data_IF_418897354114
#
_entry.id   IF_418897354114
#
_cell.length_a   1.000
_cell.length_b   1.000
_cell.length_c   1.000
_cell.angle_alpha   90.00
_cell.angle_beta   90.00
_cell.angle_gamma   90.00
#
_symmetry.space_group_name_H-M   'P 1'
#
loop_
_entity.id
_entity.type
_entity.pdbx_description
1 polymer ?
#
# COMPACT_ATOMS: atom_id res chain seq x y z
N UNK A 1 -10.74 -4.59 10.20
CA UNK A 1 -11.21 -3.78 8.87
C UNK A 1 -11.75 -4.87 7.93
N UNK A 2 -12.81 -5.66 7.84
CA UNK A 2 -13.47 -6.49 7.13
C UNK A 2 -14.23 -5.86 6.17
N UNK A 3 -14.54 -4.99 6.44
CA UNK A 3 -15.53 -3.50 5.15
C UNK A 3 -14.41 -2.76 4.53
N UNK A 4 -13.14 -2.77 4.99
CA UNK A 4 -12.41 -1.69 4.16
C UNK A 4 -12.61 -0.72 4.67
N UNK A 5 -13.12 -0.92 6.33
CA UNK A 5 -13.15 1.26 7.05
C UNK A 5 -12.23 0.90 7.86
N UNK A 6 -12.11 1.92 8.14
CA UNK A 6 -10.96 2.79 9.12
C UNK A 6 -11.91 3.41 10.65
N UNK A 7 -11.54 3.02 11.11
CA UNK A 7 -12.38 4.11 12.65
C UNK A 7 -11.24 4.39 12.93
N UNK A 8 -10.74 5.65 12.99
CA UNK A 8 -9.45 6.55 14.21
C UNK A 8 -9.97 6.36 15.50
N UNK A 9 -11.19 6.71 16.14
CA UNK A 9 -11.53 6.94 17.39
C UNK A 9 -11.13 5.74 18.15
N UNK A 10 -11.81 4.17 17.56
CA UNK A 10 -11.45 3.30 18.22
C UNK A 10 -10.20 2.51 17.96
N UNK A 11 -9.37 3.14 17.15
CA UNK A 11 -8.31 2.97 16.90
C UNK A 11 -7.41 3.35 18.29
N UNK A 12 -7.26 4.30 18.39
CA UNK A 12 -7.08 5.45 19.30
C UNK A 12 -7.41 4.90 20.67
N UNK A 13 -8.17 4.54 21.17
CA UNK A 13 -9.28 3.87 22.14
C UNK A 13 -8.48 2.85 22.67
N UNK A 14 -8.43 2.01 21.70
CA UNK A 14 -7.79 0.46 21.67
C UNK A 14 -6.04 1.02 22.47
N UNK A 15 -5.32 1.74 21.51
CA UNK A 15 -3.75 1.57 21.44
C UNK A 15 -3.59 2.30 23.06
N UNK A 16 -4.68 3.50 23.24
CA UNK A 16 -4.56 3.95 24.78
C UNK A 16 -4.78 3.18 25.74
N UNK A 17 -5.50 2.10 26.15
CA UNK A 17 -6.33 1.10 26.62
C UNK A 17 -5.29 0.10 26.82
N UNK A 18 -4.00 -0.13 25.99
CA UNK A 18 -3.62 -1.42 25.40
C UNK A 18 -2.12 -0.77 26.07
N UNK A 19 -1.86 0.72 26.63
CA UNK A 19 -0.46 1.27 26.71
C UNK A 19 0.59 0.72 26.30
N UNK A 20 0.53 0.91 24.58
CA UNK A 20 1.31 0.56 23.36
C UNK A 20 2.89 1.29 23.01
N UNK A 21 4.07 0.91 23.33
CA UNK A 21 4.79 1.70 23.35
C UNK A 21 5.35 2.38 21.80
N UNK A 22 4.35 1.90 20.69
CA UNK A 22 4.76 2.35 19.33
C UNK A 22 3.60 2.21 18.36
N UNK A 23 3.52 3.46 17.37
CA UNK A 23 2.71 2.72 16.71
C UNK A 23 2.98 2.55 15.01
N UNK A 24 2.86 1.74 14.70
CA UNK A 24 3.19 1.19 13.25
C UNK A 24 2.07 1.11 11.98
N UNK A 25 1.84 1.79 11.08
CA UNK A 25 0.52 2.44 10.46
C UNK A 25 0.74 2.21 8.91
N UNK A 26 0.46 1.40 8.31
CA UNK A 26 0.67 1.37 6.52
C UNK A 26 -0.15 2.12 6.32
N UNK A 27 0.42 2.77 5.22
CA UNK A 27 -0.48 3.82 4.41
C UNK A 27 -0.15 4.49 3.04
N UNK A 28 -0.52 3.73 1.84
CA UNK A 28 -2.20 3.11 2.10
C UNK A 28 -1.49 1.35 2.69
N UNK A 29 -2.70 0.99 3.31
CA UNK A 29 -2.56 -0.35 3.79
C UNK A 29 -2.09 -1.44 3.05
N UNK A 30 -1.57 -2.48 3.24
CA UNK A 30 -1.48 -3.74 2.62
C UNK A 30 -1.79 -4.54 3.38
N UNK A 31 -3.24 -5.38 3.00
CA UNK A 31 -3.36 -5.89 1.43
C UNK A 31 -4.26 -4.98 0.87
N UNK A 32 -5.46 -4.08 1.66
CA UNK A 32 -6.27 -3.59 1.43
C UNK A 32 -6.93 -2.56 0.54
N UNK A 33 -5.41 -1.88 0.46
CA UNK A 33 -4.96 -0.55 -0.11
C UNK A 33 -6.01 0.34 0.15
N UNK A 34 -6.39 0.75 1.64
CA UNK A 34 -7.02 1.68 2.04
C UNK A 34 -6.49 2.57 2.65
N UNK A 35 -6.59 3.81 2.45
CA UNK A 35 -5.66 5.29 2.90
C UNK A 35 -6.77 6.21 4.04
N UNK A 36 -5.96 6.35 4.97
CA UNK A 36 -6.45 7.20 5.98
C UNK A 36 -6.46 8.75 5.73
N UNK A 37 -6.83 9.55 6.39
CA UNK A 37 -7.13 11.10 5.64
C UNK A 37 -5.91 11.80 6.26
N UNK A 38 -5.54 13.36 6.17
CA UNK A 38 -4.47 13.79 6.83
C UNK A 38 -4.80 14.15 8.19
N UNK A 39 -6.33 14.38 8.38
CA UNK A 39 -6.63 14.42 9.38
C UNK A 39 -6.68 13.36 10.43
N UNK A 40 -7.26 12.25 9.95
CA UNK A 40 -6.84 11.15 10.50
C UNK A 40 -5.15 10.86 11.42
N UNK A 41 -4.39 10.98 10.42
CA UNK A 41 -3.32 11.06 10.66
C UNK A 41 -2.64 11.83 11.64
N UNK A 42 -3.05 13.28 11.71
CA UNK A 42 -2.86 14.09 12.67
C UNK A 42 -3.27 13.91 13.99
N UNK A 43 -4.92 13.37 13.93
CA UNK A 43 -5.07 12.72 15.23
C UNK A 43 -4.57 11.60 16.11
N UNK A 44 -4.37 10.46 15.23
CA UNK A 44 -2.93 9.52 15.81
C UNK A 44 -1.88 10.55 16.30
N UNK A 45 -0.71 11.30 15.53
CA UNK A 45 -0.01 11.99 16.05
C UNK A 45 -0.64 12.86 17.36
N UNK A 46 -1.60 13.18 17.31
CA UNK A 46 -1.72 14.17 19.04
C UNK A 46 -2.22 13.08 19.71
N UNK A 47 -2.68 11.84 19.49
CA UNK A 47 -3.27 11.10 20.36
C UNK A 47 -2.06 10.29 20.98
N UNK A 48 -1.15 10.30 20.46
CA UNK A 48 0.40 9.37 20.85
C UNK A 48 1.44 10.24 20.67
N UNK A 49 1.45 11.51 21.29
CA UNK A 49 2.56 12.45 20.78
C UNK A 49 4.10 12.04 21.83
N UNK A 50 3.96 10.96 22.35
CA UNK A 50 4.75 11.21 23.45
C UNK A 50 5.67 9.64 22.89
N UNK A 51 5.22 8.88 21.81
CA UNK A 51 5.50 7.65 21.52
C UNK A 51 6.02 7.73 20.11
N UNK A 52 7.20 6.52 19.24
CA UNK A 52 7.14 6.73 17.61
C UNK A 52 5.72 6.44 17.46
N UNK A 53 5.51 7.10 16.16
CA UNK A 53 4.50 6.55 15.48
C UNK A 53 5.39 6.99 13.72
N UNK A 54 4.84 5.67 13.44
CA UNK A 54 5.82 5.11 12.15
C UNK A 54 4.24 5.29 11.20
N UNK A 55 4.69 5.96 10.18
CA UNK A 55 3.84 5.81 8.83
C UNK A 55 4.46 4.82 7.79
N UNK A 56 4.26 3.88 7.47
CA UNK A 56 4.76 2.55 6.49
C UNK A 56 4.32 3.21 5.39
N UNK A 57 4.42 4.00 4.24
CA UNK A 57 4.46 4.90 2.83
C UNK A 57 5.02 4.25 1.52
N UNK A 58 5.06 3.30 1.87
CA UNK A 58 5.80 2.22 0.61
C UNK A 58 4.89 1.97 -1.05
N UNK A 59 3.42 2.43 -0.39
CA UNK A 59 2.36 2.93 -1.65
C UNK A 59 2.30 4.28 -1.72
N UNK A 60 2.72 5.22 -1.39
CA UNK A 60 2.18 6.54 -1.19
C UNK A 60 2.28 7.05 -2.58
N UNK A 61 3.03 6.87 -3.41
CA UNK A 61 3.26 7.59 -4.76
C UNK A 61 1.79 7.02 -5.56
N UNK A 62 1.12 5.98 -4.97
CA UNK A 62 0.03 5.53 -6.02
C UNK A 62 -1.53 6.44 -5.26
N UNK A 63 -1.15 6.83 -3.82
CA UNK A 63 -2.47 7.48 -3.07
C UNK A 63 -2.13 9.37 -2.91
N UNK A 64 -2.65 10.00 -2.44
CA UNK A 64 -3.12 11.44 -2.25
C UNK A 64 -2.43 12.07 -1.48
N UNK A 65 -1.76 11.30 0.03
CA UNK A 65 -1.70 12.21 1.35
C UNK A 65 -0.75 11.38 1.42
N UNK A 66 0.35 12.26 2.44
CA UNK A 66 1.56 11.29 3.00
C UNK A 66 1.60 12.68 4.45
N UNK A 67 1.92 11.69 5.36
CA UNK A 67 2.43 12.04 6.57
C UNK A 67 3.89 12.85 6.90
N UNK A 68 4.60 13.16 5.64
CA UNK A 68 6.07 13.98 5.75
C UNK A 68 5.84 15.15 6.29
N UNK A 69 4.73 16.12 5.95
CA UNK A 69 4.70 17.51 6.57
C UNK A 69 4.23 17.32 7.90
N UNK A 70 3.95 16.17 8.35
CA UNK A 70 3.60 16.57 9.94
C UNK A 70 5.31 15.94 10.90
N UNK A 71 5.92 15.92 10.05
CA UNK A 71 7.57 15.81 10.64
C UNK A 71 7.99 17.07 11.12
N UNK A 72 7.36 18.47 10.63
CA UNK A 72 7.49 19.80 10.98
C UNK A 72 7.03 20.00 12.29
N UNK A 73 5.73 19.25 12.93
CA UNK A 73 5.15 19.81 14.01
C UNK A 73 5.37 18.31 15.18
N UNK A 74 5.33 17.13 14.69
CA UNK A 74 5.39 16.26 15.74
C UNK A 74 6.58 15.46 14.96
N UNK A 75 7.44 15.69 16.42
CA UNK A 75 9.02 15.05 16.57
C UNK A 75 9.01 13.43 16.48
N UNK A 76 8.02 12.76 17.13
CA UNK A 76 7.69 11.40 17.14
C UNK A 76 7.23 10.76 16.08
N UNK A 77 7.29 11.65 15.32
CA UNK A 77 6.75 11.28 13.75
C UNK A 77 7.51 10.17 12.98
N UNK A 78 7.91 9.27 11.94
CA UNK A 78 8.68 8.38 10.46
C UNK A 78 7.88 8.32 9.90
N UNK A 79 8.47 8.38 8.58
CA UNK A 79 7.70 7.87 7.44
C UNK A 79 8.59 7.29 6.85
N UNK A 80 8.55 6.05 6.36
CA UNK A 80 9.05 4.81 5.72
C UNK A 80 8.97 4.71 4.13
N UNK A 81 9.80 4.94 3.55
CA UNK A 81 9.60 5.39 1.88
C UNK A 81 10.22 3.64 1.29
N UNK A 82 10.10 3.54 -0.07
CA UNK A 82 10.82 2.28 -0.99
C UNK A 82 10.95 2.74 -2.57
N UNK A 83 11.86 2.43 -2.90
CA UNK A 83 12.25 2.02 -4.69
C UNK A 83 11.49 1.05 -5.26
N UNK A 84 11.00 0.06 -4.20
CA UNK A 84 10.52 -0.82 -4.74
C UNK A 84 9.24 -1.29 -5.21
N UNK A 85 8.41 -0.05 -5.01
CA UNK A 85 6.90 -0.02 -5.67
C UNK A 85 6.94 0.79 -7.11
N UNK A 86 6.82 1.94 -6.85
CA UNK A 86 6.17 3.11 -7.27
C UNK A 86 7.38 3.26 -8.92
N UNK A 87 8.78 3.11 -8.30
CA UNK A 87 9.70 3.26 -8.91
C UNK A 87 10.10 1.35 -9.73
N UNK A 88 9.74 0.82 -9.23
CA UNK A 88 10.25 -0.66 -10.06
C UNK A 88 11.64 -1.55 -9.95
N UNK A 89 11.84 -0.88 -8.52
CA UNK A 89 13.56 -1.17 -8.14
C UNK A 89 13.51 -1.95 -6.90
N UNK A 90 12.07 -3.17 -6.81
CA UNK A 90 12.54 -4.38 -5.99
C UNK A 90 13.63 -5.09 -5.82
N UNK A 91 14.14 -5.37 -6.47
CA UNK A 91 15.72 -5.98 -6.04
C UNK A 91 16.78 -4.99 -5.97
N UNK A 92 17.08 -3.82 -5.94
CA UNK A 92 17.91 -3.36 -5.08
C UNK A 92 18.22 -2.85 -3.67
N UNK A 93 17.36 -2.98 -3.35
CA UNK A 93 16.52 -3.57 -1.66
C UNK A 93 16.56 -2.57 -0.96
N UNK A 94 16.34 -0.84 -1.70
CA UNK A 94 16.55 0.31 -1.15
C UNK A 94 15.43 0.93 -0.73
N UNK A 95 15.21 1.42 0.77
CA UNK A 95 14.29 2.35 1.07
C UNK A 95 14.62 3.19 2.38
N UNK A 96 13.94 4.18 2.71
CA UNK A 96 14.35 5.50 3.22
C UNK A 96 13.28 5.54 4.31
N UNK A 97 14.05 6.31 5.87
CA UNK A 97 13.18 6.38 7.32
C UNK A 97 13.45 8.11 7.06
N UNK A 98 12.35 8.79 7.19
CA UNK A 98 12.63 10.10 7.12
C UNK A 98 12.00 10.43 8.92
N UNK A 99 12.58 11.21 9.24
CA UNK A 99 12.19 12.04 10.23
C UNK A 99 13.30 12.91 11.26
N UNK A 100 12.48 13.92 11.70
CA UNK A 100 13.59 14.96 12.77
C UNK A 100 14.14 13.91 13.74
N UNK A 101 14.15 13.20 14.12
CA UNK A 101 15.29 12.49 14.86
C UNK A 101 16.08 11.68 14.64
N UNK A 102 16.06 11.59 13.23
CA UNK A 102 17.04 10.28 11.97
C UNK A 102 18.67 10.47 13.06
N UNK A 103 18.97 11.11 12.98
CA UNK A 103 20.13 11.58 13.78
C UNK A 103 20.52 10.53 15.10
N UNK A 104 19.31 10.33 15.87
CA UNK A 104 19.78 9.75 17.31
C UNK A 104 19.47 8.09 17.00
N UNK A 105 18.83 7.81 16.07
CA UNK A 105 18.72 6.34 15.19
C UNK A 105 19.97 6.63 14.26
N UNK A 106 20.97 6.76 13.94
CA UNK A 106 21.57 6.62 12.77
C UNK A 106 22.93 5.88 13.84
N UNK A 107 23.36 5.41 14.74
CA UNK A 107 24.13 5.05 15.27
C UNK A 107 23.49 3.24 15.58
N UNK A 108 22.01 3.00 15.22
CA UNK A 108 21.81 1.99 15.35
C UNK A 108 21.32 1.29 13.61
N UNK A 109 21.68 2.16 12.73
CA UNK A 109 21.94 0.87 11.81
C UNK A 109 23.21 0.63 11.39
N UNK A 110 22.70 -0.65 10.78
CA UNK A 110 24.07 -1.44 10.55
C UNK A 110 25.36 -1.10 9.48
N UNK A 111 26.13 -0.54 9.69
CA UNK A 111 27.27 -0.11 8.67
C UNK A 111 27.37 -0.98 7.54
N UNK A 112 27.19 -0.51 6.01
CA UNK A 112 27.56 -1.12 4.95
C UNK A 112 26.16 -1.78 4.63
N UNK A 113 24.82 -1.26 5.21
CA UNK A 113 23.90 -2.24 4.88
C UNK A 113 23.51 -1.96 3.10
N UNK A 114 23.54 -1.29 2.52
CA UNK A 114 23.50 -0.68 1.12
C UNK A 114 25.26 -0.57 0.37
N UNK A 115 24.66 -1.66 -0.68
CA UNK A 115 26.23 -1.23 -1.81
C UNK A 115 26.40 0.01 -2.09
N UNK A 116 27.54 -0.20 -2.66
CA UNK A 116 28.01 1.72 -3.95
C UNK A 116 26.76 1.18 -5.10
N UNK A 117 26.50 0.36 -5.65
CA UNK A 117 25.77 -0.05 -6.74
C UNK A 117 24.22 0.47 -6.46
N UNK A 118 24.03 0.09 -5.30
CA UNK A 118 22.35 0.42 -5.01
C UNK A 118 22.22 1.82 -4.35
N UNK A 119 23.41 2.25 -4.02
CA UNK A 119 23.35 4.01 -3.27
C UNK A 119 23.45 4.59 -4.71
N UNK A 120 23.90 4.41 -5.44
CA UNK A 120 24.30 5.31 -6.95
C UNK A 120 22.70 4.94 -7.75
N UNK A 121 22.40 3.67 -7.76
CA UNK A 121 21.36 3.65 -8.60
C UNK A 121 20.08 4.64 -7.82
N UNK A 122 19.65 4.23 -6.59
CA UNK A 122 18.54 5.33 -6.00
C UNK A 122 19.15 6.87 -6.25
N UNK A 123 20.50 6.91 -5.88
CA UNK A 123 20.50 8.45 -6.41
C UNK A 123 20.35 9.13 -7.31
N UNK A 124 20.73 7.95 -8.80
CA UNK A 124 20.18 8.51 -9.99
C UNK A 124 18.26 8.46 -10.49
N UNK A 125 18.10 7.40 -9.82
CA UNK A 125 16.64 7.17 -10.19
C UNK A 125 15.85 8.49 -8.98
N UNK A 126 16.49 8.89 -7.81
CA UNK A 126 15.50 9.99 -6.96
C UNK A 126 15.73 11.26 -7.61
N UNK A 127 17.10 11.48 -8.32
CA UNK A 127 17.51 12.84 -9.21
C UNK A 127 16.62 12.89 -10.46
N UNK A 128 15.97 11.97 -11.00
CA UNK A 128 15.31 11.68 -12.47
C UNK A 128 13.79 10.89 -12.16
N UNK A 129 13.20 11.61 -10.92
CA UNK A 129 11.85 10.88 -9.97
C UNK A 129 10.46 11.15 -11.24
N UNK A 130 10.68 12.42 -11.84
CA UNK A 130 9.95 12.99 -12.32
C UNK A 130 9.35 11.76 -13.85
N UNK A 131 10.49 11.54 -14.10
CA UNK A 131 10.49 9.99 -15.40
C UNK A 131 9.44 8.88 -15.36
N UNK A 132 9.17 8.69 -13.54
CA UNK A 132 8.03 7.80 -13.53
C UNK A 132 6.87 8.22 -13.44
N UNK A 133 6.62 9.82 -13.47
CA UNK A 133 5.12 10.22 -12.85
C UNK A 133 4.25 9.49 -13.96
N UNK A 134 4.17 9.46 -15.69
CA UNK A 134 3.57 9.16 -16.38
C UNK A 134 3.26 7.82 -16.20
N UNK A 135 4.23 6.71 -15.62
CA UNK A 135 3.77 5.78 -15.30
C UNK A 135 2.82 5.12 -14.15
N UNK A 136 3.14 5.94 -12.87
CA UNK A 136 2.22 5.88 -11.54
C UNK A 136 1.26 6.30 -12.07
N UNK A 137 0.70 7.51 -13.05
CA UNK A 137 -0.89 8.26 -13.71
C UNK A 137 -1.47 7.28 -14.34
N UNK A 138 -0.84 5.95 -14.75
CA UNK A 138 -1.10 4.96 -15.65
C UNK A 138 -1.33 3.80 -14.93
N UNK A 139 -0.99 3.31 -13.79
CA UNK A 139 -1.28 2.31 -12.43
C UNK A 139 -2.29 2.79 -12.18
N UNK A 140 -2.59 4.38 -11.40
CA UNK A 140 -3.56 4.72 -11.01
C UNK A 140 -5.53 4.74 -11.79
N UNK A 141 -4.77 5.31 -13.24
CA UNK A 141 -6.00 5.01 -14.23
C UNK A 141 -5.92 3.93 -14.25
N UNK A 142 -5.58 3.11 -14.80
CA UNK A 142 -5.75 1.38 -14.98
C UNK A 142 -6.64 0.99 -13.51
N UNK A 143 -5.78 1.56 -12.50
CA UNK A 143 -6.80 0.90 -11.07
C UNK A 143 -8.11 1.58 -11.01
N UNK A 144 -7.93 2.49 -11.30
CA UNK A 144 -10.04 3.09 -11.36
C UNK A 144 -10.83 2.82 -12.27
N UNK A 145 -9.97 2.88 -13.91
CA UNK A 145 -11.04 1.45 -14.20
C UNK A 145 -11.67 0.47 -14.07
N UNK A 146 -10.39 -0.30 -13.44
CA UNK A 146 -10.73 -1.79 -13.28
C UNK A 146 -11.65 -1.58 -11.56
N UNK A 147 -11.25 -1.03 -11.06
CA UNK A 147 -12.02 -1.06 -9.53
C UNK A 147 -13.83 -0.36 -10.40
N UNK A 148 -14.44 0.73 -11.30
CA UNK A 148 -15.02 0.96 -11.63
C UNK A 148 -16.00 -0.19 -12.28
N UNK A 149 -15.15 -1.44 -12.94
CA UNK A 149 -16.11 -1.97 -13.55
C UNK A 149 -16.55 -3.00 -12.44
N UNK A 150 -15.49 -3.56 -11.08
CA UNK A 150 -15.68 -5.00 -10.51
C UNK A 150 -16.48 -4.38 -9.40
N UNK A 151 -16.92 -3.27 -9.02
CA UNK A 151 -17.15 -2.58 -7.60
C UNK A 151 -18.33 -3.38 -7.13
N UNK A 152 -19.57 -3.50 -8.17
CA UNK A 152 -21.25 -3.61 -8.26
C UNK A 152 -21.15 -5.28 -8.31
N UNK A 153 -20.10 -5.86 -8.48
CA UNK A 153 -19.91 -7.55 -8.40
C UNK A 153 -20.64 -8.20 -7.42
N UNK A 154 -21.41 -9.28 -7.43
CA UNK A 154 -22.76 -9.40 -6.07
C UNK A 154 -21.74 -10.78 -5.65
N UNK A 155 -20.65 -11.49 -6.41
CA UNK A 155 -20.03 -12.83 -6.17
C UNK A 155 -18.88 -12.27 -5.64
N UNK A 156 -17.95 -11.34 -5.84
CA UNK A 156 -16.86 -10.68 -5.62
C UNK A 156 -17.28 -9.60 -4.81
N UNK A 157 -16.43 -9.25 -3.37
CA UNK A 157 -16.53 -8.22 -2.71
C UNK A 157 -15.20 -7.12 -3.28
N UNK A 158 -15.09 -5.78 -4.12
CA UNK A 158 -14.09 -5.28 -4.24
C UNK A 158 -13.99 -3.80 -3.38
N UNK A 159 -12.99 -4.01 -2.90
CA UNK A 159 -12.81 -2.28 -2.09
C UNK A 159 -11.59 -1.27 -2.76
N UNK A 160 -12.57 -0.12 -2.50
CA UNK A 160 -11.43 1.32 -3.30
C UNK A 160 -10.06 1.14 -2.99
N UNK A 161 -9.10 1.40 -3.64
CA UNK A 161 -7.98 1.51 -3.27
C UNK A 161 -6.69 2.66 -3.35
N UNK A 162 -5.90 2.81 -2.71
CA UNK A 162 -4.96 4.02 -3.14
C UNK A 162 -3.90 3.41 -3.27
N UNK A 163 -3.11 2.04 -3.66
CA UNK A 163 -1.82 1.38 -3.69
C UNK A 163 -2.36 1.08 -5.51
N UNK A 164 -1.27 0.44 -5.63
CA UNK A 164 -0.98 0.20 -7.32
C UNK A 164 -1.80 -2.06 -7.40
N UNK A 165 -2.93 -2.30 -6.25
CA UNK A 165 -3.58 -3.38 -6.42
C UNK A 165 -5.07 -2.81 -6.55
N UNK A 166 -5.92 -3.85 -6.44
CA UNK A 166 -7.36 -4.14 -5.93
C UNK A 166 -7.10 -5.49 -4.85
N UNK A 167 -7.90 -4.91 -3.71
CA UNK A 167 -7.89 -6.01 -2.58
C UNK A 167 -9.62 -6.65 -2.84
N UNK A 168 -10.20 -7.73 -2.99
CA UNK A 168 -11.60 -8.52 -3.38
C UNK A 168 -11.17 -9.80 -1.86
N UNK A 169 -12.66 -10.07 -2.07
CA UNK A 169 -13.23 -11.02 -1.44
C UNK A 169 -14.61 -12.10 -1.87
N UNK A 170 -14.28 -13.36 -1.83
CA UNK A 170 -15.26 -13.92 -2.30
C UNK A 170 -15.15 -15.55 -1.53
N UNK A 171 -16.30 -16.11 -1.32
CA UNK A 171 -16.08 -17.45 -0.63
C UNK A 171 -15.75 -18.37 -1.64
N UNK A 172 -16.27 -17.95 -3.29
CA UNK A 172 -15.65 -19.08 -4.24
C UNK A 172 -14.25 -19.05 -4.49
N UNK A 173 -13.54 -18.64 -3.58
CA UNK A 173 -12.06 -18.33 -4.03
C UNK A 173 -11.01 -19.30 -4.84
N UNK A 174 -12.13 -20.37 -4.42
CA UNK A 174 -11.00 -21.58 -4.97
C UNK A 174 -11.36 -21.55 -6.63
N UNK A 175 -12.55 -21.85 -6.61
CA UNK A 175 -12.61 -21.51 -8.55
C UNK A 175 -11.98 -20.50 -8.90
N UNK A 176 -12.21 -19.08 -8.10
CA UNK A 176 -11.37 -18.05 -9.00
C UNK A 176 -9.87 -18.39 -9.26
N UNK A 177 -9.10 -19.10 -8.46
CA UNK A 177 -7.55 -19.42 -8.60
C UNK A 177 -7.46 -20.06 -9.50
N UNK A 178 -8.33 -21.38 -9.79
CA UNK A 178 -8.18 -21.93 -10.62
C UNK A 178 -8.54 -21.23 -12.19
N UNK A 179 -9.74 -20.47 -12.04
CA UNK A 179 -9.86 -19.99 -13.50
C UNK A 179 -8.63 -19.25 -13.63
N UNK A 180 -7.76 -18.29 -12.58
CA UNK A 180 -6.63 -17.36 -13.00
C UNK A 180 -5.65 -18.48 -13.45
N UNK A 181 -5.29 -19.60 -12.75
CA UNK A 181 -4.07 -20.48 -13.00
C UNK A 181 -4.42 -21.39 -14.70
N UNK A 182 -5.89 -21.79 -14.84
CA UNK A 182 -5.84 -21.86 -15.96
C UNK A 182 -5.49 -20.97 -17.81
N UNK A 183 -5.13 -19.56 -16.63
CA UNK A 183 -4.84 -18.35 -17.78
C UNK A 183 -3.28 -18.03 -17.44
N UNK A 184 -2.48 -19.39 -17.06
CA UNK A 184 -1.03 -18.82 -16.34
C UNK A 184 -0.81 -17.67 -15.82
N UNK A 185 -2.39 -16.87 -14.69
CA UNK A 185 -2.30 -15.87 -14.10
C UNK A 185 -1.67 -15.52 -12.87
N UNK A 186 -1.37 -15.43 -11.80
CA UNK A 186 -0.61 -15.36 -10.39
C UNK A 186 -1.46 -14.10 -10.32
N UNK A 187 -2.38 -14.40 -8.99
CA UNK A 187 -2.62 -13.59 -7.85
C UNK A 187 -2.24 -13.69 -6.52
N UNK A 188 -2.12 -12.49 -5.86
CA UNK A 188 -1.78 -12.97 -4.37
C UNK A 188 -3.26 -13.74 -3.81
N UNK A 189 -3.17 -15.19 -3.32
CA UNK A 189 -4.03 -16.07 -2.10
C UNK A 189 -3.52 -15.49 -1.08
N UNK A 190 -4.84 -15.40 -0.36
CA UNK A 190 -4.27 -15.37 1.41
C UNK A 190 -4.95 -16.45 1.85
N UNK A 191 -4.45 -16.88 3.14
CA UNK A 191 -5.35 -18.14 3.67
C UNK A 191 -6.65 -17.83 4.24
N UNK A 192 -7.73 -17.10 3.95
CA UNK A 192 -8.91 -16.62 4.58
C UNK A 192 -9.70 -16.29 2.83
N UNK A 193 -10.77 -15.79 3.05
CA UNK A 193 -11.62 -15.82 1.58
C UNK A 193 -11.00 -14.46 0.50
N UNK A 194 -9.91 -13.85 1.00
CA UNK A 194 -9.24 -12.72 0.30
C UNK A 194 -8.03 -13.19 -0.35
N UNK A 195 -8.35 -12.17 -1.71
CA UNK A 195 -6.80 -12.25 -2.88
C UNK A 195 -6.66 -10.44 -3.06
N UNK A 196 -5.63 -10.80 -3.41
CA UNK A 196 -5.02 -9.73 -3.98
C UNK A 196 -4.60 -8.96 -5.26
N UNK A 197 -4.99 -8.28 -6.61
CA UNK A 197 -4.84 -8.15 -7.62
C UNK A 197 -3.78 -6.80 -7.79
N UNK A 198 -2.52 -7.32 -8.39
CA UNK A 198 -1.37 -6.05 -8.73
C UNK A 198 -1.94 -5.66 -10.04
N UNK A 199 -2.22 -4.33 -10.20
CA UNK A 199 -2.37 -3.90 -11.27
C UNK A 199 -0.87 -3.74 -12.52
N UNK A 200 -1.36 -4.16 -13.91
CA UNK A 200 -0.37 -4.33 -14.99
C UNK A 200 -0.82 -3.53 -16.05
N UNK A 201 -0.31 -3.88 -17.05
CA UNK A 201 -0.65 -3.38 -18.54
C UNK A 201 -1.99 -3.51 -18.65
N UNK A 202 -2.50 -2.14 -19.48
CA UNK A 202 -3.76 -2.40 -19.99
C UNK A 202 -4.09 -4.02 -20.74
N UNK A 203 -3.53 -4.58 -21.22
CA UNK A 203 -3.86 -5.53 -21.70
C UNK A 203 -3.98 -6.87 -20.76
N UNK A 204 -2.79 -7.03 -20.06
CA UNK A 204 -2.99 -8.13 -18.56
C UNK A 204 -4.86 -7.49 -17.53
N UNK A 205 -4.75 -6.17 -17.53
CA UNK A 205 -5.42 -5.68 -16.75
C UNK A 205 -6.90 -6.45 -17.32
N UNK A 206 -7.16 -6.76 -18.76
CA UNK A 206 -8.39 -6.67 -19.54
C UNK A 206 -8.29 -8.43 -19.20
N UNK A 207 -7.37 -9.59 -19.30
CA UNK A 207 -7.16 -10.61 -19.14
C UNK A 207 -7.41 -10.56 -17.84
N UNK A 208 -7.35 -10.16 -16.91
CA UNK A 208 -7.97 -10.44 -15.34
C UNK A 208 -9.31 -10.03 -15.27
N UNK A 209 -10.09 -9.02 -15.80
CA UNK A 209 -11.13 -8.38 -15.78
C UNK A 209 -12.09 -9.72 -16.65
N UNK A 210 -11.77 -10.03 -17.75
CA UNK A 210 -12.27 -11.34 -18.45
C UNK A 210 -12.62 -12.26 -17.84
N UNK A 211 -11.33 -12.61 -17.10
CA UNK A 211 -11.77 -13.69 -15.89
C UNK A 211 -12.84 -13.38 -14.88
N UNK A 212 -12.55 -12.49 -14.45
CA UNK A 212 -13.89 -11.92 -13.11
C UNK A 212 -14.89 -11.76 -13.79
N UNK A 213 -15.22 -11.29 -15.05
CA UNK A 213 -16.62 -11.49 -15.70
C UNK A 213 -16.97 -13.05 -15.78
N UNK A 214 -16.54 -13.51 -16.60
CA UNK A 214 -16.64 -15.16 -16.49
C UNK A 214 -17.17 -15.61 -14.87
N UNK A 215 -16.54 -15.31 -14.18
CA UNK A 215 -16.42 -15.79 -12.83
C UNK A 215 -17.90 -14.98 -11.82
N UNK A 216 -18.10 -14.01 -12.50
CA UNK A 216 -19.62 -13.15 -11.83
C UNK A 216 -20.60 -13.86 -12.13
N UNK A 217 -20.54 -13.80 -13.86
CA UNK A 217 -22.09 -14.61 -15.02
C UNK A 217 -22.01 -15.69 -14.39
N UNK A 218 -21.28 -16.32 -14.37
CA UNK A 218 -20.73 -18.25 -13.67
C UNK A 218 -21.80 -18.31 -11.62
N UNK A 219 -21.92 -17.19 -11.45
CA UNK A 219 -21.73 -17.14 -10.00
C UNK A 219 -22.95 -16.54 -9.64
N UNK A 220 -23.84 -15.81 -10.39
CA UNK A 220 -24.66 -14.78 -9.83
C UNK A 220 -26.04 -15.38 -9.60
#
# INVERSE_FOLDING_TARGET
>A
FLDGSFYVDAFISNGKDKKVDMILFSNPNNPTGHAISKLEMIQICEAFSNIPVIFDEAYMEFGNESAIDLLKTYPMVFVCRTLSKAYGLAGIRCGFMISSQVEKLAPLFIPYALSSVTQTIASVVLRHADAYKSNIATIISERERMYREVKDYKTISFYPSNANFLYGRTDKKDILMDMFKEKNITIRNYADASFRITIGTSEENEMVLDILRRFEYANS
#
